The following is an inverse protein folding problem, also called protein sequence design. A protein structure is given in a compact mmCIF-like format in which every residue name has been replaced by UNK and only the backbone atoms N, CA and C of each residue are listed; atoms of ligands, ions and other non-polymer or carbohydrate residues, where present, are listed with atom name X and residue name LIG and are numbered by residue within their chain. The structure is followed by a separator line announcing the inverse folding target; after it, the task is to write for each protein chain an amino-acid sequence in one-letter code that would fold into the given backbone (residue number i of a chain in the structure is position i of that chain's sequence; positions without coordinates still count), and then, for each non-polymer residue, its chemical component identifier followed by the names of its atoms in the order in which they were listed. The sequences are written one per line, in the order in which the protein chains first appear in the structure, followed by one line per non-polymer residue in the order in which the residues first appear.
data_IF_401567445572
#
_entry.id   IF_401567445572
#
_cell.length_a   1.000
_cell.length_b   1.000
_cell.length_c   1.000
_cell.angle_alpha   90.00
_cell.angle_beta   90.00
_cell.angle_gamma   90.00
#
_symmetry.space_group_name_H-M   'P 1'
#
loop_
_entity.id
_entity.type
_entity.pdbx_description
1 polymer ?
#
# COMPACT_ATOMS: atom_id res chain seq x y z
N UNK A 1 6.88 15.46 8.55
CA UNK A 1 6.12 14.56 7.34
C UNK A 1 6.80 13.41 6.61
N UNK A 2 6.75 12.12 6.36
CA UNK A 2 7.41 11.41 5.64
C UNK A 2 6.34 11.33 4.54
N UNK A 3 7.23 10.83 2.96
CA UNK A 3 6.87 10.51 2.19
C UNK A 3 7.53 9.79 0.99
N UNK A 4 6.59 8.69 0.72
CA UNK A 4 7.04 7.39 0.22
C UNK A 4 6.94 7.16 -1.50
N UNK A 5 8.17 7.16 -2.29
CA UNK A 5 7.56 6.74 -3.41
C UNK A 5 7.26 5.46 -3.11
N UNK A 6 6.23 5.17 -4.20
CA UNK A 6 5.14 3.68 -4.40
C UNK A 6 4.95 3.97 -5.50
N UNK A 7 4.93 2.37 -6.28
CA UNK A 7 4.93 1.71 -7.71
C UNK A 7 4.30 0.32 -7.56
N UNK A 8 3.10 0.29 -8.01
CA UNK A 8 2.54 -1.40 -8.51
C UNK A 8 3.50 -2.81 -9.53
N UNK A 9 4.77 -1.46 -9.73
CA UNK A 9 5.81 -2.38 -10.56
C UNK A 9 4.62 -3.29 -12.25
N UNK A 10 3.84 -2.28 -12.74
CA UNK A 10 3.00 -2.69 -13.76
C UNK A 10 3.63 -3.40 -14.95
N UNK A 11 2.94 -4.56 -15.79
CA UNK A 11 3.66 -4.52 -16.95
C UNK A 11 2.32 -4.11 -18.12
N UNK A 12 2.45 -2.49 -18.27
CA UNK A 12 1.60 -2.53 -18.99
C UNK A 12 1.59 -2.49 -20.54
N UNK A 13 2.23 -3.46 -21.41
CA UNK A 13 2.12 -4.22 -22.79
C UNK A 13 0.75 -5.13 -22.79
N UNK A 14 0.58 -5.52 -21.59
CA UNK A 14 -0.75 -6.47 -21.35
C UNK A 14 -1.88 -5.38 -21.11
N UNK A 15 -2.18 -4.30 -20.86
CA UNK A 15 -3.19 -4.23 -20.85
C UNK A 15 -3.69 -3.67 -22.62
N UNK A 16 -3.31 -3.80 -23.87
CA UNK A 16 -3.57 -3.78 -24.91
C UNK A 16 -4.85 -4.98 -25.26
N UNK A 17 -4.50 -5.65 -24.92
CA UNK A 17 -5.27 -7.15 -25.23
C UNK A 17 -5.46 -8.01 -24.02
N UNK A 18 -6.10 -7.40 -23.24
CA UNK A 18 -6.24 -8.40 -21.70
C UNK A 18 -7.49 -9.20 -21.76
N UNK A 19 -7.81 -9.58 -22.58
CA UNK A 19 -9.39 -10.49 -22.72
C UNK A 19 -10.49 -10.18 -21.04
N UNK A 20 -10.95 -8.92 -21.07
CA UNK A 20 -11.44 -8.45 -20.00
C UNK A 20 -10.87 -8.92 -18.47
N UNK A 21 -9.59 -9.43 -18.27
CA UNK A 21 -8.94 -9.64 -16.89
C UNK A 21 -7.59 -9.83 -17.30
N UNK A 22 -6.71 -8.10 -16.25
CA UNK A 22 -5.92 -8.67 -16.22
C UNK A 22 -4.83 -8.91 -15.08
N UNK A 23 -5.82 -10.08 -14.17
CA UNK A 23 -5.45 -10.82 -13.53
C UNK A 23 -6.05 -12.58 -12.90
N UNK A 24 -5.27 -12.86 -12.68
CA UNK A 24 -5.46 -14.33 -12.90
C UNK A 24 -5.33 -15.09 -13.69
N UNK A 25 -6.41 -15.16 -15.18
CA UNK A 25 -6.47 -15.73 -15.79
C UNK A 25 -6.02 -15.03 -17.20
N UNK A 26 -5.12 -13.80 -17.35
CA UNK A 26 -4.48 -13.64 -17.71
C UNK A 26 -3.39 -14.50 -18.25
N UNK A 27 -2.99 -15.23 -19.92
CA UNK A 27 -1.69 -15.88 -20.04
C UNK A 27 -0.83 -14.86 -19.93
N UNK A 28 0.75 -15.91 -18.77
CA UNK A 28 2.12 -15.07 -19.15
C UNK A 28 2.62 -15.08 -20.31
N UNK A 29 2.16 -15.90 -21.48
CA UNK A 29 3.22 -15.71 -22.82
C UNK A 29 3.12 -14.34 -22.83
N UNK A 30 1.99 -13.60 -22.65
CA UNK A 30 2.31 -11.94 -22.77
C UNK A 30 3.14 -11.08 -22.48
N UNK A 31 3.95 -12.11 -21.17
CA UNK A 31 4.83 -11.19 -20.63
C UNK A 31 6.15 -11.46 -21.11
N UNK A 32 6.90 -10.35 -21.74
CA UNK A 32 8.20 -11.46 -22.53
C UNK A 32 9.31 -10.92 -21.28
N UNK A 33 9.85 -11.85 -21.04
CA UNK A 33 10.82 -11.96 -20.02
C UNK A 33 11.89 -10.48 -20.50
N UNK A 34 12.30 -10.06 -21.33
CA UNK A 34 13.25 -9.69 -21.52
C UNK A 34 12.70 -7.39 -21.21
N UNK A 35 11.31 -7.59 -21.44
CA UNK A 35 10.96 -6.65 -21.07
C UNK A 35 10.64 -6.11 -19.94
N UNK A 36 10.07 -7.76 -19.24
CA UNK A 36 10.08 -7.19 -17.93
C UNK A 36 11.01 -7.35 -17.02
N UNK A 37 12.40 -7.88 -17.83
CA UNK A 37 13.63 -6.96 -16.97
C UNK A 37 14.21 -5.84 -16.54
N UNK A 38 13.62 -5.24 -18.02
CA UNK A 38 14.01 -3.66 -18.14
C UNK A 38 13.11 -3.37 -17.18
N UNK A 39 11.49 -3.33 -17.06
CA UNK A 39 10.76 -2.77 -16.05
C UNK A 39 11.34 -2.73 -15.01
N UNK A 40 12.10 -4.32 -14.47
CA UNK A 40 11.80 -4.42 -13.03
C UNK A 40 13.67 -3.37 -12.70
N UNK A 41 14.35 -3.28 -13.71
CA UNK A 41 15.86 -2.73 -13.61
C UNK A 41 15.33 -1.20 -13.93
N UNK A 42 14.05 -0.67 -14.36
CA UNK A 42 13.24 1.52 -14.32
C UNK A 42 12.83 0.83 -12.93
N UNK A 43 12.33 0.24 -12.43
CA UNK A 43 11.45 0.33 -11.18
C UNK A 43 12.44 0.55 -9.75
N UNK A 44 13.33 -0.25 -10.05
CA UNK A 44 14.65 -0.25 -9.20
C UNK A 44 15.44 1.28 -8.91
N UNK A 45 15.63 1.36 -9.75
CA UNK A 45 16.57 2.98 -10.55
C UNK A 45 15.55 4.02 -9.79
N UNK A 46 14.20 3.88 -10.30
CA UNK A 46 13.42 5.14 -9.73
C UNK A 46 13.44 4.64 -8.28
N UNK A 47 13.20 3.63 -7.56
CA UNK A 47 13.44 3.95 -6.04
C UNK A 47 14.93 4.04 -5.55
N UNK A 48 16.20 3.78 -6.37
CA UNK A 48 17.41 4.05 -6.02
C UNK A 48 17.49 5.76 -5.51
N UNK A 49 16.48 6.33 -6.93
CA UNK A 49 16.20 8.06 -6.72
C UNK A 49 15.49 8.45 -5.70
N UNK A 50 14.64 7.74 -5.62
CA UNK A 50 13.69 8.09 -4.31
C UNK A 50 14.43 8.31 -3.21
N UNK A 51 15.33 7.30 -2.66
CA UNK A 51 16.57 7.45 -1.74
C UNK A 51 17.24 8.71 -1.52
N UNK A 52 17.96 9.21 -2.46
CA UNK A 52 18.35 10.04 -3.04
C UNK A 52 18.17 11.50 -2.87
N UNK A 53 16.94 11.44 -3.39
CA UNK A 53 16.36 12.81 -3.19
C UNK A 53 15.21 13.02 -1.67
N UNK A 54 15.43 12.07 -0.83
CA UNK A 54 14.67 12.16 0.31
C UNK A 54 13.79 11.46 0.59
N UNK A 55 13.17 10.51 -0.64
CA UNK A 55 11.50 10.12 0.02
C UNK A 55 12.21 8.63 0.74
N UNK A 56 11.05 8.05 1.56
CA UNK A 56 10.60 7.05 1.53
C UNK A 56 11.04 5.75 0.44
N UNK A 57 10.85 4.37 1.01
CA UNK A 57 9.83 3.90 -0.09
C UNK A 57 8.84 3.08 0.31
N UNK A 58 7.91 2.45 -0.73
CA UNK A 58 6.94 1.48 -0.74
C UNK A 58 6.89 0.43 -1.60
N UNK A 59 6.83 -0.79 -1.11
CA UNK A 59 6.47 -1.74 -2.24
C UNK A 59 5.48 -2.50 -1.23
N UNK A 60 4.68 -3.27 -2.19
CA UNK A 60 3.59 -3.88 -2.31
C UNK A 60 3.70 -5.27 -2.55
N UNK A 61 3.08 -6.53 -2.72
CA UNK A 61 2.68 -7.52 -2.94
C UNK A 61 1.74 -8.30 -3.29
N UNK A 62 1.66 -8.68 -5.16
CA UNK A 62 0.33 -9.15 -5.76
C UNK A 62 0.47 -10.22 -6.94
N UNK A 63 0.35 -11.16 -6.57
CA UNK A 63 0.34 -12.38 -7.62
C UNK A 63 -0.73 -12.74 -8.62
N UNK A 64 -0.15 -13.45 -10.20
CA UNK A 64 -1.11 -13.86 -11.12
C UNK A 64 -1.74 -12.40 -11.72
N UNK A 65 -1.28 -11.70 -11.63
CA UNK A 65 -1.62 -10.31 -12.34
C UNK A 65 -0.63 -9.21 -12.80
N UNK A 66 -0.90 -9.08 -14.43
CA UNK A 66 0.06 -8.01 -15.05
C UNK A 66 -0.08 -6.20 -14.76
N UNK A 67 -0.69 -6.46 -13.16
CA UNK A 67 -0.80 -5.03 -12.70
C UNK A 67 0.21 -4.89 -11.93
N UNK A 68 0.67 -6.17 -11.68
CA UNK A 68 1.69 -5.74 -10.48
C UNK A 68 2.60 -7.00 -10.68
N UNK A 69 3.98 -7.06 -11.00
CA UNK A 69 4.89 -8.32 -11.28
C UNK A 69 5.52 -7.91 -10.03
N UNK A 70 5.17 -7.29 -8.81
CA UNK A 70 6.00 -7.67 -7.20
C UNK A 70 5.21 -8.87 -7.15
N UNK A 71 5.27 -10.34 -7.36
CA UNK A 71 5.07 -11.08 -6.55
C UNK A 71 5.65 -11.69 -5.26
N UNK A 72 6.63 -11.14 -5.20
CA UNK A 72 7.65 -12.14 -4.58
C UNK A 72 8.40 -10.68 -3.82
N UNK A 73 7.83 -10.05 -2.79
CA UNK A 73 7.97 -8.30 -2.57
C UNK A 73 9.58 -8.54 -1.89
N UNK A 74 9.95 -9.56 -1.13
CA UNK A 74 10.91 -10.28 -0.12
C UNK A 74 12.27 -9.88 -0.36
N UNK A 75 12.12 -10.41 -2.16
CA UNK A 75 13.39 -9.77 -3.12
C UNK A 75 13.66 -8.59 -3.52
N UNK A 76 12.59 -7.38 -3.62
CA UNK A 76 12.61 -6.36 -3.98
C UNK A 76 12.91 -5.78 -2.89
N UNK A 77 12.69 -6.14 -1.12
CA UNK A 77 12.74 -5.38 -0.21
C UNK A 77 14.64 -5.67 0.28
N UNK A 78 14.48 -6.82 -0.55
CA UNK A 78 16.34 -7.47 0.18
C UNK A 78 17.45 -6.75 -0.91
N UNK A 79 16.66 -6.21 -1.89
CA UNK A 79 17.84 -5.36 -2.99
C UNK A 79 17.95 -3.90 -2.66
N UNK A 80 16.83 -3.43 -2.25
CA UNK A 80 16.83 -2.25 -2.03
C UNK A 80 17.05 -1.91 -0.42
N UNK A 81 17.13 -3.01 0.72
CA UNK A 81 17.88 -2.96 2.12
C UNK A 81 19.06 -3.06 1.70
N UNK A 82 20.05 -3.24 0.60
CA UNK A 82 21.32 -3.56 0.28
C UNK A 82 21.92 -2.28 -0.03
N UNK A 83 20.71 -1.65 -1.53
CA UNK A 83 21.59 -0.78 -1.89
C UNK A 83 21.19 0.89 -2.02
N UNK A 84 19.86 1.31 -0.85
CA UNK A 84 19.85 2.06 -0.22
C UNK A 84 20.74 2.36 0.70
N UNK A 85 20.36 3.83 0.95
CA UNK A 85 20.90 4.48 2.53
C UNK A 85 20.62 4.98 3.58
N UNK A 86 18.95 5.80 2.96
CA UNK A 86 18.34 6.41 4.03
C UNK A 86 17.10 6.49 4.21
N UNK A 87 16.53 5.89 3.14
CA UNK A 87 14.76 5.46 3.17
C UNK A 87 14.54 4.67 3.91
N UNK A 88 13.77 4.73 4.64
CA UNK A 88 12.78 3.54 5.40
C UNK A 88 12.06 2.39 4.17
N UNK A 89 11.99 1.32 4.38
CA UNK A 89 11.51 0.12 2.95
C UNK A 89 9.99 -0.31 4.05
N UNK A 90 9.24 0.09 4.06
CA UNK A 90 7.40 0.03 3.76
C UNK A 90 7.44 -1.19 3.23
N UNK A 91 6.81 -2.26 3.54
CA UNK A 91 6.38 -2.88 2.71
C UNK A 91 4.55 -3.19 3.11
N UNK A 92 3.86 -2.56 2.21
CA UNK A 92 1.87 -2.39 2.43
C UNK A 92 1.57 -2.54 1.80
N UNK A 93 1.16 -3.73 0.88
CA UNK A 93 0.73 -4.74 1.74
C UNK A 93 1.88 -6.21 1.74
N UNK A 94 2.08 -6.74 2.38
CA UNK A 94 2.16 -8.09 2.83
C UNK A 94 0.93 -8.86 3.42
N UNK A 95 0.65 -10.17 1.82
CA UNK A 95 -0.80 -10.47 2.26
C UNK A 95 -0.91 -11.29 3.30
N UNK A 96 -0.98 -11.46 4.47
CA UNK A 96 -0.17 -12.62 5.42
C UNK A 96 -1.76 -13.77 5.36
N UNK A 97 -3.38 -13.18 4.85
CA UNK A 97 -4.09 -13.85 5.43
C UNK A 97 -3.89 -15.04 4.23
N UNK A 98 -3.79 -14.97 3.29
CA UNK A 98 -3.45 -16.40 2.15
C UNK A 98 -2.62 -16.82 2.28
N UNK A 99 -1.25 -15.95 3.70
CA UNK A 99 0.30 -17.08 3.08
C UNK A 99 -0.22 -18.44 4.44
N UNK A 100 0.60 -19.71 4.00
CA UNK A 100 0.72 -20.88 4.50
C UNK A 100 1.22 -20.81 5.25
N UNK A 101 2.45 -20.01 5.62
CA UNK A 101 3.84 -20.19 6.31
C UNK A 101 3.97 -18.78 7.25
N UNK A 102 3.11 -18.69 8.32
CA UNK A 102 3.77 -17.19 9.04
C UNK A 102 5.17 -17.68 9.92
N UNK A 103 5.66 -18.23 9.74
CA UNK A 103 7.27 -18.29 10.56
C UNK A 103 8.07 -17.87 9.27
N UNK A 104 7.79 -18.20 8.23
CA UNK A 104 8.76 -17.70 6.89
C UNK A 104 8.41 -16.28 6.78
N UNK A 105 7.16 -15.49 6.76
CA UNK A 105 7.43 -13.98 6.62
C UNK A 105 8.18 -13.63 8.22
N UNK A 106 7.62 -13.98 9.41
CA UNK A 106 8.65 -13.85 10.38
C UNK A 106 10.43 -14.07 10.08
N UNK A 107 10.92 -15.03 9.47
CA UNK A 107 12.50 -15.30 9.07
C UNK A 107 12.66 -14.20 8.04
N UNK A 108 11.71 -13.56 6.50
CA UNK A 108 12.22 -13.00 6.06
C UNK A 108 12.10 -11.60 6.72
N UNK A 109 11.09 -11.09 6.72
CA UNK A 109 10.98 -9.58 7.74
C UNK A 109 11.99 -9.44 8.47
N UNK A 110 12.35 -10.21 9.48
CA UNK A 110 13.38 -10.51 10.44
C UNK A 110 14.85 -10.07 9.18
N UNK A 111 15.42 -10.84 8.65
CA UNK A 111 16.56 -10.67 7.85
C UNK A 111 16.65 -9.36 7.04
N UNK A 112 15.89 -8.83 6.50
CA UNK A 112 15.46 -7.54 5.78
C UNK A 112 15.80 -6.48 6.76
N UNK A 113 15.43 -6.99 7.80
CA UNK A 113 15.28 -5.53 9.03
C UNK A 113 16.90 -5.62 9.10
N UNK A 114 17.26 -6.33 9.87
CA UNK A 114 18.76 -6.83 9.80
C UNK A 114 19.67 -6.37 8.90
N UNK A 115 19.78 -6.72 7.73
CA UNK A 115 20.55 -5.90 6.23
C UNK A 115 20.02 -4.61 6.24
N UNK A 116 18.88 -4.17 6.41
CA UNK A 116 18.36 -2.56 6.57
C UNK A 116 18.99 -1.98 7.85
N UNK A 117 19.61 -2.49 8.47
CA UNK A 117 20.02 -1.75 9.79
C UNK A 117 18.56 -1.12 10.39
N UNK A 118 17.86 -1.59 10.57
CA UNK A 118 16.86 -1.18 11.22
C UNK A 118 15.63 -0.01 10.69
N UNK A 119 15.92 -0.08 9.05
CA UNK A 119 15.04 0.93 8.24
C UNK A 119 13.97 -0.11 7.63
N UNK A 120 13.65 -1.22 8.02
CA UNK A 120 11.83 -1.67 7.64
C UNK A 120 10.80 -1.54 8.52
N UNK A 121 9.93 -1.55 7.19
CA UNK A 121 8.53 -1.12 8.19
C UNK A 121 7.18 -2.17 7.92
N UNK A 122 6.53 -2.53 9.01
CA UNK A 122 5.74 -3.91 8.73
C UNK A 122 4.47 -4.27 8.23
N UNK A 123 3.47 -4.10 6.90
CA UNK A 123 2.46 -3.66 6.57
C UNK A 123 1.62 -5.03 6.38
N UNK A 124 0.75 -5.66 7.01
CA UNK A 124 0.47 -6.90 7.09
C UNK A 124 -1.24 -6.19 6.47
N UNK A 125 -1.38 -7.06 5.01
CA UNK A 125 -2.88 -6.93 4.68
C UNK A 125 -3.43 -8.65 4.84
N UNK A 126 -4.95 -8.62 4.78
CA UNK A 126 -5.58 -9.33 4.39
C UNK A 126 -5.18 -10.84 2.91
N UNK A 127 -4.74 -9.61 2.21
CA UNK A 127 -4.80 -10.12 0.78
C UNK A 127 -5.74 -9.60 0.01
N UNK A 128 -6.02 -9.83 -1.46
CA UNK A 128 -6.88 -9.36 -2.44
C UNK A 128 -8.02 -10.56 -2.54
N UNK A 129 -9.20 -10.27 -2.98
CA UNK A 129 -10.36 -11.57 -3.35
C UNK A 129 -9.74 -12.77 -4.16
N UNK A 130 -9.00 -11.98 -5.79
CA UNK A 130 -8.69 -13.08 -6.88
C UNK A 130 -7.33 -13.71 -6.23
N UNK A 131 -6.75 -13.58 -5.07
CA UNK A 131 -5.59 -14.28 -5.32
C UNK A 131 -5.77 -15.19 -4.08
N UNK A 132 -7.08 -15.89 -3.41
CA UNK A 132 -7.68 -16.75 -3.00
C UNK A 132 -7.66 -18.12 -3.54
N UNK A 133 -8.62 -18.12 -4.43
CA UNK A 133 -8.51 -19.35 -5.28
C UNK A 133 -7.23 -19.60 -6.02
N UNK A 134 -6.11 -18.72 -6.36
CA UNK A 134 -4.62 -18.88 -6.87
C UNK A 134 -3.95 -19.81 -5.86
N UNK A 135 -3.51 -18.70 -4.41
CA UNK A 135 -2.87 -19.83 -3.65
C UNK A 135 -3.75 -20.90 -2.82
N UNK A 136 -4.42 -21.46 -3.35
CA UNK A 136 -5.24 -22.18 -2.56
C UNK A 136 -5.74 -22.51 -1.34
N UNK A 137 -6.28 -20.83 -0.75
CA UNK A 137 -6.73 -20.84 0.34
C UNK A 137 -8.33 -20.21 0.31
N UNK A 138 -8.47 -21.26 1.44
CA UNK A 138 -10.38 -20.90 1.72
C UNK A 138 -10.44 -19.43 2.31
N UNK A 139 -10.90 -18.53 2.07
CA UNK A 139 -11.63 -17.03 2.01
C UNK A 139 -12.42 -16.79 3.50
N UNK A 140 -13.30 -18.24 3.76
CA UNK A 140 -13.76 -18.39 4.87
C UNK A 140 -13.24 -17.92 5.90
N UNK A 141 -13.43 -17.22 7.32
CA UNK A 141 -12.80 -17.05 8.35
C UNK A 141 -11.07 -16.44 8.28
N UNK A 142 -10.86 -15.99 7.08
CA UNK A 142 -10.08 -15.49 6.48
C UNK A 142 -8.95 -14.13 7.67
N UNK A 143 -9.76 -13.59 8.20
CA UNK A 143 -9.49 -12.23 9.29
C UNK A 143 -8.93 -13.18 10.87
N UNK A 144 -9.76 -13.92 11.00
CA UNK A 144 -9.36 -15.27 11.74
C UNK A 144 -7.58 -15.55 11.96
N UNK A 145 -7.82 -16.23 10.81
CA UNK A 145 -6.52 -16.68 10.45
C UNK A 145 -5.50 -15.25 9.85
N UNK A 146 -5.74 -14.31 9.84
CA UNK A 146 -4.79 -13.13 9.61
C UNK A 146 -4.52 -13.04 10.99
N UNK A 147 -5.43 -12.65 11.94
CA UNK A 147 -4.76 -12.28 13.17
C UNK A 147 -3.85 -13.56 13.72
N UNK A 148 -4.17 -14.67 13.76
CA UNK A 148 -3.23 -15.98 14.33
C UNK A 148 -2.05 -15.92 13.79
N UNK A 149 -1.77 -15.52 11.76
CA UNK A 149 -0.45 -15.55 11.41
C UNK A 149 -0.01 -14.22 12.10
N UNK A 150 -0.32 -13.18 12.21
CA UNK A 150 0.14 -12.02 12.82
C UNK A 150 0.55 -12.00 14.24
N UNK A 151 -0.09 -12.98 15.35
CA UNK A 151 0.16 -12.67 16.55
C UNK A 151 1.05 -14.05 16.48
N UNK A 152 1.51 -15.05 15.91
CA UNK A 152 2.25 -15.76 15.58
C UNK A 152 3.61 -15.09 15.03
N UNK A 153 3.52 -14.20 14.08
CA UNK A 153 4.83 -13.12 13.76
C UNK A 153 5.28 -12.74 14.65
N UNK A 154 4.84 -11.88 15.25
CA UNK A 154 5.10 -11.70 16.42
C UNK A 154 5.51 -11.93 17.65
N UNK A 155 5.21 -12.89 17.75
CA UNK A 155 5.65 -13.63 19.05
C UNK A 155 6.93 -14.08 18.26
N UNK A 156 7.15 -15.02 17.64
CA UNK A 156 8.40 -15.38 16.76
C UNK A 156 10.11 -14.31 17.05
N UNK A 157 9.49 -13.22 16.52
CA UNK A 157 10.20 -12.03 16.42
C UNK A 157 10.52 -11.26 17.72
N UNK A 158 9.83 -11.75 19.23
CA UNK A 158 9.84 -10.94 19.99
C UNK A 158 10.19 -12.44 21.15
N UNK A 159 10.28 -13.57 20.55
CA UNK A 159 10.89 -14.61 21.97
C UNK A 159 12.56 -15.00 21.42
N UNK A 160 13.32 -14.77 22.56
CA UNK A 160 14.84 -14.49 22.89
C UNK A 160 15.36 -15.58 23.51
N UNK A 161 14.62 -16.00 24.55
CA UNK A 161 15.18 -17.12 25.34
C UNK A 161 15.15 -18.55 25.12
N UNK A 162 14.75 -18.87 23.34
CA UNK A 162 15.02 -20.13 23.62
C UNK A 162 13.64 -20.65 22.72
N UNK A 163 13.21 -21.72 22.09
CA UNK A 163 12.41 -22.06 21.04
C UNK A 163 11.02 -21.86 21.87
N UNK A 164 10.13 -21.74 21.22
CA UNK A 164 8.47 -22.10 21.72
C UNK A 164 8.00 -23.11 20.78
N UNK A 165 6.49 -23.32 21.58
CA UNK A 165 5.91 -23.94 20.58
C UNK A 165 4.75 -23.05 20.11
N UNK A 166 3.51 -23.34 19.11
CA UNK A 166 2.63 -22.54 18.67
C UNK A 166 1.58 -23.56 18.39
N UNK A 167 0.55 -23.83 19.10
CA UNK A 167 -0.60 -24.54 18.79
C UNK A 167 -2.12 -23.65 18.85
N UNK A 168 -2.29 -22.78 17.42
CA UNK A 168 -3.38 -22.12 17.43
C UNK A 168 -4.23 -22.81 16.53
N UNK A 169 -5.66 -22.12 16.16
CA UNK A 169 -6.66 -22.68 15.26
C UNK A 169 -5.84 -23.20 13.95
N UNK A 170 -5.38 -22.68 13.11
CA UNK A 170 -5.09 -22.43 11.84
C UNK A 170 -3.17 -22.87 11.75
N UNK A 171 -2.50 -22.45 12.75
CA UNK A 171 -1.30 -23.17 12.40
C UNK A 171 -0.32 -23.42 13.83
N UNK A 172 0.47 -24.93 13.40
CA UNK A 172 0.64 -25.44 14.51
C UNK A 172 2.25 -25.59 14.29
N UNK A 173 3.05 -25.16 14.99
CA UNK A 173 4.72 -25.13 15.33
C UNK A 173 5.20 -25.85 16.47
N UNK A 174 6.55 -26.69 16.07
CA UNK A 174 7.58 -26.52 17.23
C UNK A 174 8.49 -26.28 17.17
N UNK A 175 9.03 -25.87 18.36
CA UNK A 175 10.62 -25.56 18.87
C UNK A 175 11.20 -24.30 17.39
N UNK A 176 10.08 -23.06 17.76
CA UNK A 176 10.07 -21.91 16.73
C UNK A 176 11.38 -21.18 17.36
N UNK A 177 12.33 -20.88 16.74
CA UNK A 177 13.71 -20.01 17.21
C UNK A 177 14.13 -19.12 15.95
N UNK A 178 13.72 -18.14 15.36
CA UNK A 178 14.08 -17.55 14.62
C UNK A 178 15.32 -17.26 14.36
N UNK A 179 16.19 -16.81 13.20
CA UNK A 179 17.46 -16.45 13.19
C UNK A 179 17.82 -15.85 12.34
N UNK A 180 17.87 -14.44 11.84
CA UNK A 180 17.97 -13.58 12.82
C UNK A 180 16.60 -13.01 13.69
N UNK A 181 17.44 -12.48 14.88
CA UNK A 181 16.23 -11.69 15.36
C UNK A 181 16.35 -10.48 14.78
N UNK A 182 15.22 -9.85 14.87
CA UNK A 182 14.67 -8.29 14.42
C UNK A 182 16.20 -7.41 14.97
N UNK A 183 16.39 -6.41 13.96
CA UNK A 183 17.40 -5.49 14.70
C UNK A 183 16.60 -4.42 15.32
N UNK A 184 15.24 -3.86 14.83
CA UNK A 184 14.28 -3.18 15.50
C UNK A 184 13.65 -3.75 17.11
N UNK A 185 13.67 -3.34 17.77
CA UNK A 185 13.24 -3.73 18.98
C UNK A 185 11.70 -2.87 19.83
N UNK A 186 10.89 -3.92 20.06
CA UNK A 186 10.70 -6.00 19.90
C UNK A 186 10.56 -5.98 18.61
N UNK A 187 10.16 -5.53 18.00
CA UNK A 187 9.84 -5.60 16.24
C UNK A 187 10.05 -4.40 15.03
N UNK A 188 10.03 -4.74 14.33
CA UNK A 188 9.66 -3.33 13.31
C UNK A 188 8.21 -2.78 13.59
N UNK A 189 8.14 -1.48 13.15
CA UNK A 189 6.49 -0.93 13.00
C UNK A 189 5.88 -1.27 12.25
N UNK A 190 4.37 -1.79 12.60
CA UNK A 190 3.56 -2.52 12.43
C UNK A 190 2.31 -1.46 11.61
N UNK A 191 1.89 -1.45 10.13
CA UNK A 191 1.49 -0.66 9.55
C UNK A 191 0.05 -1.76 9.45
N UNK A 192 -1.18 -1.03 9.03
CA UNK A 192 -2.08 -1.81 8.06
C UNK A 192 -3.09 -1.14 7.49
N UNK A 193 -3.61 -0.97 6.61
CA UNK A 193 -4.49 -0.84 5.89
C UNK A 193 -6.43 -1.15 6.08
N UNK A 194 -6.91 0.29 6.29
CA UNK A 194 -8.47 0.11 6.43
C UNK A 194 -9.57 0.86 5.53
N UNK A 195 -10.32 0.32 4.84
CA UNK A 195 -11.19 0.54 4.39
C UNK A 195 -12.51 0.61 5.07
N UNK A 196 -12.70 0.36 6.38
CA UNK A 196 -14.11 0.24 6.93
C UNK A 196 -13.80 0.76 8.17
N UNK A 197 -14.94 1.82 9.34
CA UNK A 197 -14.45 2.01 10.54
C UNK A 197 -14.27 1.49 11.67
N UNK A 198 -14.82 0.00 11.27
CA UNK A 198 -14.35 -1.03 12.18
C UNK A 198 -12.97 -1.37 12.51
N UNK A 199 -12.51 -1.65 11.13
CA UNK A 199 -11.10 -2.02 10.83
C UNK A 199 -10.48 -0.97 11.34
N UNK A 200 -10.73 0.88 11.00
CA UNK A 200 -9.76 1.28 11.60
C UNK A 200 -10.38 1.59 13.30
N UNK A 201 -11.54 2.05 13.82
CA UNK A 201 -11.10 1.51 15.46
C UNK A 201 -10.25 0.25 15.73
N UNK A 202 -10.08 -0.84 15.41
CA UNK A 202 -9.21 -1.75 15.59
C UNK A 202 -8.00 -1.16 15.50
N UNK A 203 -7.82 -0.97 14.38
CA UNK A 203 -5.79 -0.22 14.47
C UNK A 203 -5.69 0.33 15.08
N UNK A 204 -6.62 1.96 15.65
CA UNK A 204 -6.17 2.05 16.51
C UNK A 204 -5.85 1.64 17.73
N UNK A 205 -7.01 0.92 18.04
CA UNK A 205 -7.07 -0.10 19.47
C UNK A 205 -5.67 -0.80 19.49
N UNK A 206 -5.22 -1.03 18.36
CA UNK A 206 -3.30 -1.70 18.35
C UNK A 206 -2.69 -0.96 18.29
N UNK A 207 -2.81 0.19 18.15
CA UNK A 207 -2.21 1.13 18.26
C UNK A 207 -1.39 1.79 16.79
N UNK A 208 -1.06 0.76 15.99
CA UNK A 208 -0.73 0.15 14.40
C UNK A 208 -0.98 1.51 13.38
N UNK A 209 0.51 2.05 12.78
CA UNK A 209 0.17 3.00 11.60
C UNK A 209 -1.02 2.43 10.64
N UNK A 210 -1.49 3.39 10.82
CA UNK A 210 -2.99 2.90 9.39
C UNK A 210 -2.79 3.93 8.24
N UNK A 211 -2.73 3.18 7.36
CA UNK A 211 -2.37 3.62 6.21
C UNK A 211 -4.35 3.45 5.26
N UNK A 212 -4.80 4.84 4.82
CA UNK A 212 -5.94 4.49 3.89
C UNK A 212 -5.92 4.98 2.16
N UNK A 213 -6.05 3.90 1.26
CA UNK A 213 -5.88 4.27 0.16
C UNK A 213 -6.64 4.76 -0.51
N UNK A 214 -6.77 5.55 -1.10
CA UNK A 214 -7.43 5.98 -2.51
C UNK A 214 -8.63 6.13 -2.07
N UNK A 215 -9.09 7.03 -0.88
CA UNK A 215 -10.52 6.99 -0.52
C UNK A 215 -10.99 8.72 -0.67
N UNK A 216 -9.61 9.66 -0.81
CA UNK A 216 -9.88 10.73 -0.69
C UNK A 216 -10.75 11.55 0.50
N UNK A 217 -11.70 12.36 0.23
CA UNK A 217 -12.31 12.92 1.68
C UNK A 217 -12.99 12.37 2.61
N UNK A 218 -13.44 10.87 1.79
CA UNK A 218 -13.76 9.97 3.03
C UNK A 218 -12.82 9.46 3.78
N UNK A 219 -11.44 9.60 4.01
CA UNK A 219 -11.27 9.54 4.78
C UNK A 219 -10.59 9.86 5.82
N UNK A 220 -11.25 10.93 6.42
CA UNK A 220 -11.61 11.96 7.62
C UNK A 220 -12.53 10.71 8.44
N UNK A 221 -13.58 10.22 8.28
CA UNK A 221 -14.20 9.49 9.29
C UNK A 221 -13.82 8.13 9.52
N UNK A 222 -12.35 7.37 8.99
CA UNK A 222 -11.80 6.38 9.23
C UNK A 222 -10.85 6.76 9.97
N UNK A 223 -9.97 8.33 9.76
CA UNK A 223 -9.21 8.64 11.26
C UNK A 223 -9.67 9.21 11.89
N UNK A 224 -11.07 9.63 12.35
CA UNK A 224 -11.65 9.35 13.93
C UNK A 224 -12.34 8.39 14.39
N UNK A 225 -12.62 7.40 13.66
CA UNK A 225 -12.89 6.41 13.69
C UNK A 225 -11.41 5.28 14.61
N UNK A 226 -10.26 5.57 13.90
CA UNK A 226 -9.12 5.49 14.56
C UNK A 226 -8.44 6.11 16.06
N UNK A 227 -8.91 7.66 16.00
CA UNK A 227 -8.68 8.12 17.43
C UNK A 227 -9.41 7.92 18.37
N UNK A 228 -10.90 7.23 18.42
CA UNK A 228 -11.85 6.84 19.08
C UNK A 228 -11.10 5.12 19.76
N UNK A 229 -10.80 4.40 19.02
CA UNK A 229 -10.51 3.39 19.49
C UNK A 229 -9.07 3.24 20.24
N UNK A 230 -7.85 4.22 19.35
CA UNK A 230 -6.32 4.63 20.29
C UNK A 230 -6.68 5.07 21.40
N UNK A 231 -7.70 6.37 21.90
CA UNK A 231 -8.01 6.87 22.81
C UNK A 231 -8.54 5.94 24.13
N UNK A 232 -9.38 4.91 23.23
CA UNK A 232 -10.29 3.73 24.72
C UNK A 232 -9.38 2.93 24.82
N UNK A 233 -7.91 2.95 24.38
CA UNK A 233 -7.08 1.97 25.18
C UNK A 233 -6.24 2.85 26.30
N UNK A 234 -6.66 4.01 26.87
CA UNK A 234 -6.56 4.69 27.91
C UNK A 234 -4.80 5.85 27.35
N UNK A 235 -4.57 5.68 26.05
CA UNK A 235 -3.72 6.02 25.77
C UNK A 235 -4.15 8.12 25.04
N UNK A 236 -3.05 8.92 25.31
CA UNK A 236 -3.66 10.26 24.35
C UNK A 236 -3.72 9.97 23.11
N UNK A 237 -4.41 11.09 22.61
CA UNK A 237 -4.83 11.56 21.41
C UNK A 237 -3.67 11.26 20.63
N UNK A 238 -4.09 10.17 19.66
CA UNK A 238 -2.06 9.83 18.98
C UNK A 238 -2.15 11.51 18.14
N UNK A 239 -0.63 10.91 17.78
CA UNK A 239 -0.06 11.79 16.64
C UNK A 239 -0.42 11.94 15.34
N UNK A 240 0.24 12.74 14.52
CA UNK A 240 -0.09 11.89 12.71
C UNK A 240 0.62 11.27 12.22
N UNK A 241 1.99 10.53 13.08
CA UNK A 241 2.82 9.96 12.38
C UNK A 241 2.04 8.38 12.72
N UNK A 242 0.71 8.33 13.15
CA UNK A 242 -0.41 7.42 13.01
C UNK A 242 -0.86 7.15 12.24
N UNK A 243 -1.28 7.91 10.65
CA UNK A 243 -1.54 8.40 9.33
C UNK A 243 -1.07 8.45 8.57
N UNK A 244 -1.42 7.30 7.42
CA UNK A 244 -0.91 7.28 6.11
C UNK A 244 -2.10 7.43 5.17
N UNK A 245 -2.25 8.05 4.05
CA UNK A 245 -2.80 8.14 3.18
C UNK A 245 -1.52 8.00 1.56
N UNK A 246 -2.70 7.01 1.05
CA UNK A 246 -2.22 6.71 -0.61
C UNK A 246 -2.43 7.96 -1.48
N UNK A 247 -2.25 8.46 -2.38
CA UNK A 247 -2.78 9.27 -3.69
C UNK A 247 -1.40 9.30 -4.80
N UNK A 248 -2.21 9.10 -5.85
CA UNK A 248 -1.93 9.45 -6.76
C UNK A 248 -1.13 10.86 -7.13
N UNK A 249 0.08 10.90 -8.09
CA UNK A 249 1.12 11.71 -7.95
C UNK A 249 1.42 12.31 -8.96
N UNK A 250 1.36 13.71 -9.57
CA UNK A 250 1.75 13.90 -11.25
C UNK A 250 2.03 15.31 -10.92
N UNK A 251 3.50 15.95 -10.81
CA UNK A 251 4.41 17.24 -10.89
C UNK A 251 5.12 17.22 -12.10
N UNK A 252 4.96 18.81 -12.50
CA UNK A 252 5.34 18.86 -13.33
C UNK A 252 5.95 20.79 -13.57
N UNK A 253 6.68 21.64 -14.37
CA UNK A 253 6.74 22.77 -13.89
C UNK A 253 5.17 23.67 -14.71
N UNK A 254 4.95 23.34 -15.40
CA UNK A 254 3.63 23.73 -16.06
C UNK A 254 2.16 22.86 -15.95
N UNK A 255 1.31 23.12 -15.26
CA UNK A 255 -0.19 22.96 -15.45
C UNK A 255 -0.94 21.46 -16.19
N UNK A 256 -0.47 22.23 -17.82
CA UNK A 256 -0.77 21.42 -18.51
C UNK A 256 0.34 20.12 -18.76
N UNK A 257 1.20 20.10 -18.56
CA UNK A 257 2.09 18.44 -18.32
C UNK A 257 1.60 17.91 -17.40
N UNK A 258 1.57 18.38 -15.62
CA UNK A 258 1.12 17.73 -15.00
C UNK A 258 -0.35 16.83 -15.30
N UNK A 259 -0.85 17.78 -15.78
CA UNK A 259 -2.28 17.00 -16.55
C UNK A 259 -1.90 16.01 -17.26
N UNK A 260 -0.86 16.35 -18.40
CA UNK A 260 -0.94 15.10 -19.22
C UNK A 260 -0.36 13.78 -18.34
N UNK A 261 0.56 14.18 -17.31
CA UNK A 261 1.06 12.78 -16.64
C UNK A 261 -0.16 12.37 -15.73
N UNK A 262 -0.57 13.29 -14.73
CA UNK A 262 -1.77 12.57 -14.35
C UNK A 262 -2.97 11.70 -14.74
N UNK A 263 -3.42 12.05 -16.03
CA UNK A 263 -4.21 11.55 -17.19
C UNK A 263 -3.13 9.99 -17.36
N UNK A 264 -1.79 9.84 -17.13
CA UNK A 264 -1.35 8.29 -17.64
C UNK A 264 -1.26 7.76 -16.11
N UNK A 265 -1.17 8.70 -15.21
CA UNK A 265 -1.67 7.98 -13.70
C UNK A 265 -3.26 7.34 -13.44
N UNK A 266 -3.52 7.95 -13.97
CA UNK A 266 -5.16 7.73 -13.17
C UNK A 266 -5.76 6.65 -14.44
N UNK A 267 -4.75 6.46 -15.74
CA UNK A 267 -5.50 4.80 -16.16
C UNK A 267 -5.60 4.05 -15.86
N UNK A 268 -4.35 3.72 -14.65
CA UNK A 268 -3.94 2.73 -13.62
C UNK A 268 -5.22 1.91 -12.54
N UNK A 269 -5.45 3.57 -12.23
CA UNK A 269 -6.57 3.28 -11.40
C UNK A 269 -8.35 2.88 -11.90
N UNK A 270 -8.65 3.67 -13.46
CA UNK A 270 -9.25 3.29 -14.08
C UNK A 270 -9.35 1.46 -14.55
N UNK A 271 -8.37 1.12 -14.95
CA UNK A 271 -8.17 -0.04 -15.32
C UNK A 271 -7.24 -1.55 -14.81
N UNK A 272 -6.34 -1.35 -13.77
CA UNK A 272 -6.19 -1.83 -12.60
C UNK A 272 -7.38 -2.64 -11.97
N UNK A 273 -8.63 -2.50 -11.94
CA UNK A 273 -9.06 -3.16 -11.48
C UNK A 273 -10.32 -4.36 -12.03
N UNK A 274 -9.71 -4.18 -13.27
CA UNK A 274 -10.30 -4.95 -14.78
C UNK A 274 -9.92 -6.27 -14.04
N UNK A 275 -11.17 -7.43 -13.49
CA UNK A 275 -10.70 -8.85 -12.77
C UNK A 275 -11.72 -9.87 -13.39
N UNK A 276 -11.68 -10.78 -14.14
CA UNK A 276 -13.45 -11.83 -14.49
C UNK A 276 -13.90 -11.93 -13.26
N UNK A 277 -15.34 -11.90 -13.23
CA UNK A 277 -16.43 -11.84 -12.19
C UNK A 277 -16.64 -12.27 -11.27
N UNK A 278 -15.77 -14.06 -11.33
CA UNK A 278 -15.99 -15.13 -10.29
C UNK A 278 -14.75 -14.75 -9.61
N UNK A 279 -13.50 -14.25 -9.89
CA UNK A 279 -12.36 -13.78 -8.60
C UNK A 279 -12.57 -12.83 -8.38
N UNK A 280 -13.93 -11.61 -8.82
CA UNK A 280 -13.76 -10.11 -7.69
C UNK A 280 -14.51 -10.40 -6.77
N UNK A 281 -15.23 -11.50 -5.98
CA UNK A 281 -15.43 -11.44 -4.85
C UNK A 281 -15.90 -13.16 -4.37
N UNK A 282 -14.94 -13.87 -4.31
CA UNK A 282 -15.23 -15.35 -3.97
C UNK A 282 -15.59 -15.26 -2.98
N UNK A 283 -16.89 -16.60 -2.55
CA UNK A 283 -17.93 -17.28 -1.40
C UNK A 283 -17.04 -17.08 -0.30
N UNK A 284 -17.00 -15.97 0.82
CA UNK A 284 -16.73 -16.29 2.34
C UNK A 284 -16.06 -14.92 1.79
N UNK A 285 -15.06 -14.68 1.11
CA UNK A 285 -14.01 -13.41 1.42
C UNK A 285 -14.72 -12.19 2.30
N UNK A 286 -15.61 -11.66 1.44
CA UNK A 286 -16.58 -10.48 2.32
C UNK A 286 -17.59 -11.19 3.57
N UNK A 287 -17.26 -10.38 4.34
CA UNK A 287 -18.72 -10.51 5.46
C UNK A 287 -19.87 -10.42 4.99
N UNK A 288 -21.08 -10.95 5.66
CA UNK A 288 -23.07 -10.83 5.37
C UNK A 288 -22.92 -9.04 5.43
N UNK A 289 -22.16 -8.24 5.95
CA UNK A 289 -22.99 -7.35 5.90
C UNK A 289 -22.42 -6.23 5.10
N UNK A 290 -21.04 -6.53 4.34
CA UNK A 290 -19.94 -6.00 3.30
C UNK A 290 -20.88 -6.56 2.38
N UNK A 291 -21.32 -7.74 1.87
CA UNK A 291 -22.07 -7.70 0.92
C UNK A 291 -23.31 -7.16 0.62
N UNK A 292 -24.15 -7.11 1.74
CA UNK A 292 -25.50 -6.20 1.82
C UNK A 292 -25.25 -4.94 1.01
N UNK A 293 -24.03 -4.13 2.26
CA UNK A 293 -23.63 -2.79 1.56
C UNK A 293 -23.00 -2.73 0.10
N UNK A 294 -22.83 -4.05 -0.30
CA UNK A 294 -22.58 -3.38 -2.05
C UNK A 294 -23.95 -3.92 -2.84
N UNK A 295 -24.74 -4.41 -2.43
CA UNK A 295 -26.04 -4.82 -3.19
C UNK A 295 -27.00 -3.85 -3.13
N UNK A 296 -26.98 -3.20 -1.67
CA UNK A 296 -27.78 -1.48 -1.68
C UNK A 296 -27.15 -0.64 -1.94
N UNK A 297 -25.85 -0.76 -2.72
CA UNK A 297 -25.23 0.31 -3.83
C UNK A 297 -24.40 1.14 -3.32
N UNK A 298 -23.20 0.71 -2.46
CA UNK A 298 -22.25 1.35 -1.12
C UNK A 298 -21.18 0.83 -2.07
N UNK A 299 -20.92 1.36 -3.06
CA UNK A 299 -20.04 0.91 -4.18
C UNK A 299 -18.57 1.47 -3.48
N UNK A 300 -17.53 0.51 -3.49
CA UNK A 300 -16.68 1.21 -2.99
C UNK A 300 -15.74 1.99 -4.24
N UNK A 301 -15.99 2.10 -5.13
CA UNK A 301 -15.37 3.08 -6.22
C UNK A 301 -15.90 4.61 -6.85
N UNK A 302 -16.67 4.63 -5.26
CA UNK A 302 -17.10 6.21 -5.01
C UNK A 302 -16.67 6.91 -3.81
N UNK A 303 -16.21 7.71 -4.37
CA UNK A 303 -15.51 8.76 -3.40
C UNK A 303 -15.86 10.00 -3.15
N UNK A 304 -15.78 10.88 -2.53
CA UNK A 304 -16.29 12.82 -2.55
C UNK A 304 -15.49 13.83 -2.68
N UNK A 305 -16.04 14.74 -3.10
CA UNK A 305 -14.93 15.83 -3.00
C UNK A 305 -15.42 16.54 -1.87
N UNK A 306 -14.49 17.67 -1.53
CA UNK A 306 -14.45 18.47 0.35
C UNK A 306 -15.41 18.57 0.21
N UNK A 307 -16.85 19.47 -0.90
CA UNK A 307 -17.71 19.97 -0.72
C UNK A 307 -18.69 18.85 -0.52
N UNK A 308 -18.83 17.19 -0.58
CA UNK A 308 -19.31 16.64 -0.32
C UNK A 308 -19.77 15.98 -2.02
N UNK A 309 -19.58 16.43 -3.10
CA UNK A 309 -19.98 16.08 -4.57
C UNK A 309 -19.41 14.79 -4.22
N UNK A 310 -20.34 13.58 -5.07
CA UNK A 310 -20.20 12.21 -5.40
C UNK A 310 -19.57 12.11 -6.72
N UNK A 311 -18.54 11.07 -6.68
CA UNK A 311 -17.59 11.06 -7.89
C UNK A 311 -17.01 9.36 -7.72
N UNK A 312 -17.77 8.82 -9.18
CA UNK A 312 -17.16 7.73 -9.43
C UNK A 312 -16.12 7.75 -10.15
N UNK A 313 -14.88 7.10 -9.63
CA UNK A 313 -13.73 7.08 -9.44
C UNK A 313 -13.05 6.10 -11.37
N UNK A 314 -13.73 5.34 -11.55
CA UNK A 314 -14.01 5.09 -12.92
C UNK A 314 -13.91 5.56 -13.89
N UNK A 315 -15.06 6.75 -13.57
CA UNK A 315 -15.73 7.62 -15.10
C UNK A 315 -15.49 8.83 -14.72
N UNK A 316 -14.45 9.19 -13.70
CA UNK A 316 -13.85 10.45 -12.65
C UNK A 316 -13.26 11.11 -14.20
N UNK A 317 -12.76 12.25 -14.57
CA UNK A 317 -11.83 13.04 -15.11
C UNK A 317 -11.10 13.18 -14.44
N UNK A 318 -10.10 13.92 -14.67
CA UNK A 318 -8.75 14.66 -13.84
C UNK A 318 -8.92 15.57 -12.91
N UNK A 319 -9.92 16.18 -13.20
CA UNK A 319 -10.69 17.31 -12.03
C UNK A 319 -11.22 17.02 -11.23
N UNK A 320 -12.14 16.02 -11.65
CA UNK A 320 -13.12 15.38 -10.39
C UNK A 320 -12.20 14.39 -9.63
N UNK A 321 -11.06 13.97 -9.58
CA UNK A 321 -9.67 13.07 -8.81
C UNK A 321 -8.88 13.98 -8.22
N UNK A 322 -8.78 15.16 -8.54
CA UNK A 322 -8.00 16.26 -8.05
C UNK A 322 -9.01 16.78 -6.99
N UNK A 323 -10.21 17.44 -7.24
CA UNK A 323 -11.26 18.19 -6.27
C UNK A 323 -11.48 16.79 -5.04
N UNK A 324 -11.66 15.11 -5.29
CA UNK A 324 -11.66 14.47 -4.64
C UNK A 324 -10.26 14.05 -3.98
N UNK A 325 -9.15 14.46 -3.66
CA UNK A 325 -8.14 14.41 -3.40
C UNK A 325 -7.43 12.75 -3.26
N UNK A 326 -7.96 12.62 -4.70
CA UNK A 326 -7.64 10.98 -5.11
C UNK A 326 -5.94 11.17 -5.67
N UNK A 327 -5.94 12.14 -6.67
CA UNK A 327 -4.36 12.61 -7.33
C UNK A 327 -4.51 13.79 -6.74
N UNK A 328 -3.13 14.36 -6.36
CA UNK A 328 -2.43 15.25 -6.35
C UNK A 328 -1.81 15.58 -7.99
N UNK A 329 -2.10 16.64 -8.66
CA UNK A 329 -2.03 17.44 -10.13
C UNK A 329 -1.64 18.10 -10.02
N UNK A 330 -0.21 19.36 -10.70
CA UNK A 330 -0.02 20.66 -10.95
C UNK A 330 1.55 21.01 -10.71
N UNK A 331 1.19 22.20 -10.57
CA UNK A 331 3.27 22.57 -10.07
C UNK A 331 3.16 22.32 -8.73
N UNK A 332 4.30 22.47 -8.35
CA UNK A 332 5.26 22.34 -7.03
C UNK A 332 3.76 23.04 -5.95
N UNK A 333 3.81 24.02 -6.14
CA UNK A 333 2.72 24.87 -5.55
C UNK A 333 1.43 24.40 -5.47
N UNK A 334 0.61 24.32 -6.43
CA UNK A 334 -0.39 23.51 -6.67
C UNK A 334 -0.47 22.33 -5.74
N UNK A 335 0.64 21.89 -6.03
CA UNK A 335 0.64 20.19 -5.18
C UNK A 335 0.58 20.28 -3.72
N UNK A 336 1.58 21.21 -3.47
CA UNK A 336 1.88 21.72 -1.98
C UNK A 336 0.47 21.89 -1.44
N UNK A 337 -0.21 22.77 -2.16
CA UNK A 337 -1.47 23.51 -1.58
C UNK A 337 -3.07 22.45 -1.64
N UNK A 338 -2.71 21.48 -2.20
CA UNK A 338 -3.59 20.41 -2.69
C UNK A 338 -3.40 19.47 -1.38
N UNK A 339 -2.08 18.85 -1.23
CA UNK A 339 -1.55 18.23 0.04
C UNK A 339 -2.05 19.02 1.48
N UNK A 340 -1.58 20.49 1.63
CA UNK A 340 -1.92 20.99 2.91
C UNK A 340 -3.36 21.31 2.79
N UNK A 341 -4.37 21.40 2.00
CA UNK A 341 -6.02 21.23 2.86
C UNK A 341 -6.30 20.02 2.71
N UNK A 342 -5.11 18.78 2.48
CA UNK A 342 -6.00 17.64 2.39
C UNK A 342 -5.60 17.30 4.31
N UNK A 343 -4.34 17.55 4.56
CA UNK A 343 -3.66 17.47 5.93
C UNK A 343 -4.73 18.14 6.84
N UNK A 344 -5.25 19.51 6.24
CA UNK A 344 -5.80 20.42 7.32
C UNK A 344 -7.78 19.69 7.79
N UNK A 345 -8.02 19.06 6.20
CA UNK A 345 -9.58 18.33 6.57
C UNK A 345 -9.27 17.06 7.27
N UNK A 346 -8.46 16.30 7.60
CA UNK A 346 -8.12 14.87 7.99
C UNK A 346 -7.93 15.36 9.11
N UNK A 347 -7.11 16.40 9.76
CA UNK A 347 -7.04 16.68 11.41
C UNK A 347 -5.52 16.55 11.36
N UNK A 348 -4.82 15.80 9.81
CA UNK A 348 -3.23 15.75 10.94
C UNK A 348 -3.35 14.57 9.41
N UNK A 349 -1.65 14.19 9.18
CA UNK A 349 -1.32 12.71 8.34
C UNK A 349 0.45 13.18 8.10
N UNK A 350 0.96 11.65 9.09
CA UNK A 350 2.53 11.82 9.25
C UNK A 350 2.85 10.95 7.98
N UNK A 351 2.29 10.42 6.97
CA UNK A 351 3.09 9.54 6.23
C UNK A 351 2.09 9.79 4.62
N UNK A 352 2.76 10.10 3.51
CA UNK A 352 2.03 10.39 2.47
C UNK A 352 2.54 9.14 1.30
N UNK A 353 1.62 8.27 0.94
CA UNK A 353 2.38 7.30 -0.23
C UNK A 353 1.99 7.87 -1.41
N UNK A 354 3.08 8.13 -1.95
CA UNK A 354 2.78 9.10 -3.69
C UNK A 354 2.96 7.95 -4.22
N UNK A 355 2.09 7.26 -5.19
CA UNK A 355 1.89 7.01 -6.60
C UNK A 355 2.28 7.57 -7.62
N UNK A 356 3.62 7.99 -8.22
CA UNK A 356 3.59 8.66 -8.94
C UNK A 356 4.52 7.93 -10.40
N UNK A 357 3.79 6.71 -10.31
CA UNK A 357 4.12 6.08 -11.42
C UNK A 357 3.40 4.34 -11.37
N UNK A 358 2.66 4.68 -12.54
CA UNK A 358 1.93 3.89 -12.51
C UNK A 358 1.57 2.55 -13.78
N UNK A 359 2.78 3.01 -14.35
CA UNK A 359 3.19 1.91 -15.94
C UNK A 359 2.96 2.86 -16.95
N UNK A 360 2.22 3.89 -16.77
CA UNK A 360 1.71 4.49 -17.93
C UNK A 360 3.11 5.64 -18.41
N UNK A 361 3.35 6.30 -17.54
CA UNK A 361 4.18 6.76 -17.69
C UNK A 361 5.71 6.77 -17.95
N UNK A 362 6.29 7.60 -18.85
CA UNK A 362 7.87 7.41 -19.09
C UNK A 362 8.59 7.39 -18.41
N UNK A 363 10.03 6.85 -18.22
CA UNK A 363 10.76 7.13 -17.31
C UNK A 363 11.57 8.40 -17.22
N UNK A 364 11.44 9.08 -18.25
CA UNK A 364 11.96 10.08 -17.90
C UNK A 364 11.14 11.46 -17.12
N UNK A 365 9.36 11.27 -17.16
CA UNK A 365 8.30 11.59 -16.77
C UNK A 365 8.20 11.48 -15.56
N UNK A 366 8.60 10.23 -14.75
CA UNK A 366 9.06 9.84 -13.55
C UNK A 366 10.17 10.31 -13.02
N UNK A 367 10.66 10.56 -13.23
CA UNK A 367 12.11 11.18 -12.75
C UNK A 367 11.72 12.47 -12.59
N UNK A 368 11.50 13.06 -13.62
CA UNK A 368 10.93 14.38 -13.61
C UNK A 368 10.65 14.69 -12.22
N UNK A 369 9.44 14.19 -12.96
CA UNK A 369 8.29 14.76 -11.88
C UNK A 369 8.28 14.40 -10.13
N UNK A 370 9.20 12.81 -9.80
CA UNK A 370 9.54 12.68 -8.75
C UNK A 370 10.69 14.02 -8.25
N UNK A 371 11.82 14.42 -9.27
CA UNK A 371 13.00 15.23 -9.08
C UNK A 371 12.45 16.68 -8.63
N UNK A 372 11.42 17.03 -8.94
CA UNK A 372 10.41 18.48 -8.72
C UNK A 372 9.78 18.21 -8.09
N UNK A 373 9.06 16.87 -7.93
CA UNK A 373 8.49 16.72 -6.26
C UNK A 373 8.94 16.95 -4.89
N UNK A 374 10.36 16.06 -4.93
CA UNK A 374 11.90 16.26 -3.81
C UNK A 374 12.60 17.66 -3.74
N UNK A 375 12.24 17.96 -4.62
CA UNK A 375 13.35 19.71 -4.60
C UNK A 375 12.41 20.69 -3.95
N UNK A 376 10.76 20.56 -4.18
CA UNK A 376 10.54 21.85 -4.13
C UNK A 376 9.22 21.74 -3.35
N UNK A 377 9.03 20.40 -3.42
CA UNK A 377 7.38 19.94 -2.57
C UNK A 377 7.82 19.20 -1.08
N UNK A 378 8.16 18.40 -1.06
CA UNK A 378 9.10 17.61 0.02
C UNK A 378 9.82 18.45 1.34
N UNK A 379 10.28 19.53 1.08
CA UNK A 379 10.91 20.35 2.48
C UNK A 379 9.98 20.90 3.09
N UNK A 380 8.85 21.51 2.29
CA UNK A 380 8.05 22.40 2.33
C UNK A 380 6.96 21.08 3.05
N UNK A 381 6.85 20.28 2.65
CA UNK A 381 5.98 19.40 3.77
C UNK A 381 7.18 18.67 4.73
N UNK A 382 8.15 18.44 4.74
CA UNK A 382 8.71 18.11 5.79
C UNK A 382 8.69 19.98 7.54
N UNK A 383 8.46 20.67 6.29
CA UNK A 383 8.20 21.68 7.84
C UNK A 383 6.88 21.72 8.22
N UNK A 384 6.40 21.48 7.85
CA UNK A 384 4.74 21.22 8.57
C UNK A 384 4.54 20.89 9.61
N UNK A 385 5.45 19.93 10.24
CA UNK A 385 5.81 19.32 11.30
C UNK A 385 5.73 20.22 12.51
#
# INVERSE_FOLDING_TARGET
MRVYHFTEQPYPDAWNDHGGSLRVNLPNRKCEPAVAADLYHRFYDEWLLADELGFDIMLNEHHQTATCMSSTVVVGLSILARETKRARLLVLGYPIGHRPDPLRVAEELSTIDVISRGRLEMGFIKGVPYEFPCSNQNPVGVMDKFWEAHDFIIKAMTSHDGPFNWEGQFFHYRNVNIWPRPWQQPHPPIWSAAGSLGNARMLGERGYVMAVLGSGYKTRPLYDAYREGYMSQGRPAPGPDRFAYLGLMAVAASESEARRRGELVAEYLRSGGIVWPPFRNPPGYLSVEENTGILMGRARERTLTRDGRVVDMRSADIQDLIDAAILFCGTPDQVHAQIAAFIDYTGGLGHLLSMGQAGFLSHQDTVDSMTLFGKEVLPRLKAMD
#
